data_IF_514404963344
#
_entry.id   IF_514404963344
#
_cell.length_a   1.000
_cell.length_b   1.000
_cell.length_c   1.000
_cell.angle_alpha   90.00
_cell.angle_beta   90.00
_cell.angle_gamma   90.00
#
_symmetry.space_group_name_H-M   'P 1'
#
loop_
_entity.id
_entity.type
_entity.pdbx_description
1 polymer ?
#
# COMPACT_ATOMS: atom_id res chain seq x y z
N UNK A 1 -31.14 7.51 -21.51
CA UNK A 1 -31.77 5.39 -21.82
C UNK A 1 -30.93 5.09 -22.96
N UNK A 2 -29.76 4.10 -22.14
CA UNK A 2 -28.88 3.28 -23.11
C UNK A 2 -29.71 2.53 -23.79
N UNK A 3 -29.93 2.55 -25.14
CA UNK A 3 -30.22 2.07 -26.50
C UNK A 3 -29.10 2.04 -27.18
N UNK A 4 -29.20 0.60 -27.35
CA UNK A 4 -27.81 0.41 -28.64
C UNK A 4 -26.43 1.57 -28.87
N UNK A 5 -26.00 1.33 -27.52
CA UNK A 5 -24.56 1.67 -27.79
C UNK A 5 -24.17 2.98 -27.96
N UNK A 6 -25.13 4.08 -28.45
CA UNK A 6 -25.45 5.82 -28.35
C UNK A 6 -26.08 6.33 -27.16
N UNK A 7 -25.25 7.30 -26.77
CA UNK A 7 -25.81 8.49 -25.49
C UNK A 7 -25.88 9.37 -26.76
N UNK A 8 -27.47 10.34 -26.24
CA UNK A 8 -27.95 11.07 -26.78
C UNK A 8 -28.16 11.90 -25.77
N UNK A 9 -27.54 12.89 -25.73
CA UNK A 9 -27.65 14.27 -25.01
C UNK A 9 -28.81 14.78 -24.82
N UNK A 10 -29.23 14.82 -24.12
CA UNK A 10 -31.03 15.31 -23.29
C UNK A 10 -30.88 17.15 -23.80
N UNK A 11 -29.67 17.57 -23.93
CA UNK A 11 -29.38 18.73 -24.29
C UNK A 11 -29.17 19.94 -25.75
N UNK A 12 -28.15 18.87 -26.50
CA UNK A 12 -28.36 19.49 -28.07
C UNK A 12 -28.85 18.13 -28.96
N UNK A 13 -29.45 16.70 -28.38
CA UNK A 13 -29.92 15.76 -29.02
C UNK A 13 -28.50 15.30 -30.03
N UNK A 14 -27.76 15.64 -29.90
CA UNK A 14 -26.17 14.97 -30.19
C UNK A 14 -26.37 13.46 -29.66
N UNK A 15 -25.85 12.74 -31.21
CA UNK A 15 -25.83 11.13 -30.68
C UNK A 15 -24.39 10.95 -30.28
N UNK A 16 -23.82 10.92 -29.04
CA UNK A 16 -22.69 10.30 -29.52
C UNK A 16 -22.17 9.13 -29.10
N UNK A 17 -21.49 8.27 -30.39
CA UNK A 17 -21.37 6.85 -30.03
C UNK A 17 -20.66 6.63 -27.92
N UNK A 18 -21.19 5.51 -27.43
CA UNK A 18 -20.79 5.32 -26.00
C UNK A 18 -19.26 4.98 -26.55
N UNK A 19 -18.17 5.38 -26.08
CA UNK A 19 -16.76 4.48 -26.34
C UNK A 19 -17.19 3.31 -25.79
N UNK A 20 -16.52 2.39 -26.58
CA UNK A 20 -16.52 0.39 -26.27
C UNK A 20 -15.40 0.60 -25.13
N UNK A 21 -16.04 0.14 -24.05
CA UNK A 21 -14.84 -1.03 -22.90
C UNK A 21 -13.34 -1.00 -23.63
N UNK A 22 -13.23 -1.43 -24.65
CA UNK A 22 -11.66 -1.02 -25.92
C UNK A 22 -11.50 -0.53 -26.30
N UNK A 23 -12.08 0.62 -25.88
CA UNK A 23 -11.41 2.13 -27.04
C UNK A 23 -11.02 3.07 -25.15
N UNK A 24 -12.12 2.74 -24.16
CA UNK A 24 -11.55 3.36 -23.07
C UNK A 24 -10.51 3.07 -22.47
N UNK A 25 -10.33 1.69 -21.87
CA UNK A 25 -8.69 1.00 -21.71
C UNK A 25 -7.64 1.65 -22.74
N UNK A 26 -7.83 1.73 -23.87
CA UNK A 26 -7.09 1.73 -24.85
C UNK A 26 -6.41 3.14 -24.45
N UNK A 27 -6.96 3.88 -24.27
CA UNK A 27 -7.05 5.95 -24.43
C UNK A 27 -6.15 5.56 -22.62
N UNK A 28 -6.77 5.10 -21.95
CA UNK A 28 -5.87 4.78 -20.46
C UNK A 28 -4.60 4.34 -20.09
N UNK A 29 -4.56 3.57 -21.11
CA UNK A 29 -3.12 2.62 -21.20
C UNK A 29 -1.76 3.86 -22.14
N UNK A 30 -2.89 4.71 -23.06
CA UNK A 30 -2.06 5.36 -23.89
C UNK A 30 -1.51 6.84 -22.89
N UNK A 31 -2.44 7.04 -22.14
CA UNK A 31 -2.11 8.10 -21.33
C UNK A 31 -1.22 7.79 -20.08
N UNK A 32 -1.60 6.85 -19.97
CA UNK A 32 -0.40 6.49 -18.59
C UNK A 32 0.88 5.88 -18.94
N UNK A 33 0.86 5.59 -20.24
CA UNK A 33 2.54 5.63 -20.84
C UNK A 33 2.96 6.66 -21.34
N UNK A 34 2.09 7.80 -21.47
CA UNK A 34 2.76 9.01 -21.89
C UNK A 34 3.72 9.87 -20.71
N UNK A 35 1.93 9.53 -19.38
CA UNK A 35 2.64 10.11 -18.12
C UNK A 35 4.41 9.35 -17.73
N UNK A 36 4.30 7.67 -17.66
CA UNK A 36 5.18 7.08 -17.09
C UNK A 36 6.51 7.76 -18.18
N UNK A 37 6.81 8.57 -19.09
CA UNK A 37 7.93 8.40 -19.76
C UNK A 37 8.46 9.65 -18.75
N UNK A 38 7.30 10.74 -19.27
CA UNK A 38 7.97 11.78 -18.10
C UNK A 38 8.00 11.87 -16.35
N UNK A 39 7.95 11.08 -15.76
CA UNK A 39 8.13 10.58 -14.58
C UNK A 39 8.93 9.49 -13.89
N UNK A 40 9.73 9.44 -15.28
CA UNK A 40 11.14 7.82 -15.05
C UNK A 40 11.72 8.08 -13.73
N UNK A 41 12.01 9.42 -14.11
CA UNK A 41 13.32 9.81 -12.73
C UNK A 41 12.98 10.01 -11.68
N UNK A 42 11.22 10.32 -11.25
CA UNK A 42 10.90 9.97 -9.90
C UNK A 42 10.19 8.71 -9.68
N UNK A 43 9.69 7.72 -10.63
CA UNK A 43 10.13 6.70 -10.14
C UNK A 43 11.08 5.70 -9.57
N UNK A 44 11.89 6.17 -10.12
CA UNK A 44 13.58 5.62 -9.83
C UNK A 44 13.80 5.77 -8.22
N UNK A 45 13.58 7.46 -7.64
CA UNK A 45 13.80 7.97 -6.58
C UNK A 45 12.66 6.99 -5.72
N UNK A 46 11.36 6.93 -6.10
CA UNK A 46 10.48 6.26 -5.80
C UNK A 46 10.65 5.02 -4.95
N UNK A 47 11.76 4.31 -6.32
CA UNK A 47 11.76 2.81 -6.15
C UNK A 47 12.95 2.77 -5.06
N UNK A 48 13.91 3.59 -5.18
CA UNK A 48 15.02 3.68 -4.31
C UNK A 48 15.08 3.94 -3.23
N UNK A 49 13.75 5.03 -2.55
CA UNK A 49 13.52 5.06 -1.27
C UNK A 49 12.31 4.09 -0.68
N UNK A 50 11.87 3.50 -1.49
CA UNK A 50 11.14 2.28 -0.53
C UNK A 50 11.94 0.70 -0.43
N UNK A 51 12.75 1.06 -1.08
CA UNK A 51 13.86 -0.77 -1.15
C UNK A 51 14.52 0.16 0.54
N UNK A 52 15.22 1.57 0.35
CA UNK A 52 15.51 1.68 1.55
C UNK A 52 14.82 1.41 2.97
N UNK A 53 13.26 1.83 2.78
CA UNK A 53 12.51 2.64 4.24
C UNK A 53 12.28 0.98 4.16
N UNK A 54 11.80 -0.17 3.24
CA UNK A 54 11.64 -1.39 3.47
C UNK A 54 12.76 -2.19 4.50
N UNK A 55 14.16 -2.17 3.74
CA UNK A 55 14.98 -3.05 4.44
C UNK A 55 15.03 -2.19 5.69
N UNK A 56 15.13 -1.08 6.11
CA UNK A 56 15.08 -0.63 7.26
C UNK A 56 14.43 -1.03 8.72
N UNK A 57 13.03 -1.60 7.84
CA UNK A 57 12.16 -1.60 9.06
C UNK A 57 12.07 -3.12 10.02
N UNK A 58 12.89 -4.25 9.69
CA UNK A 58 12.79 -5.44 10.18
C UNK A 58 14.03 -5.07 11.36
N UNK A 59 15.29 -4.18 11.18
CA UNK A 59 15.82 -4.02 11.65
C UNK A 59 15.17 -2.79 13.13
N UNK A 60 14.54 -1.55 12.71
CA UNK A 60 13.63 -0.83 13.37
C UNK A 60 12.74 -1.89 14.64
N UNK A 61 12.48 -2.78 13.42
CA UNK A 61 11.04 -3.85 14.67
C UNK A 61 12.29 -4.67 15.32
N UNK A 62 13.22 -4.78 15.19
CA UNK A 62 14.13 -5.71 16.29
C UNK A 62 14.56 -4.81 17.23
N UNK A 63 15.30 -3.35 16.75
CA UNK A 63 15.67 -3.11 17.88
C UNK A 63 14.26 -2.58 18.96
N UNK A 64 13.15 -2.57 18.25
CA UNK A 64 12.56 -1.95 19.03
C UNK A 64 11.45 -2.86 20.05
N UNK A 65 12.13 -4.37 20.51
CA UNK A 65 11.99 -5.37 21.22
C UNK A 65 13.18 -5.18 22.13
N UNK A 66 12.26 -5.11 23.48
CA UNK A 66 13.08 -5.69 24.45
C UNK A 66 12.72 -6.40 25.74
N UNK A 67 14.05 -7.55 25.59
CA UNK A 67 13.53 -8.70 26.19
C UNK A 67 12.45 -9.80 25.09
N UNK A 68 12.57 -9.41 23.52
CA UNK A 68 11.92 -10.46 23.42
C UNK A 68 10.28 -10.02 23.11
N UNK A 69 9.82 -9.06 23.99
CA UNK A 69 8.36 -8.70 23.77
C UNK A 69 8.55 -7.25 23.60
N UNK A 70 7.26 -6.70 22.42
CA UNK A 70 7.02 -5.35 22.88
C UNK A 70 6.24 -4.73 23.80
N UNK A 71 7.22 -3.56 24.08
CA UNK A 71 5.84 -2.85 25.38
C UNK A 71 5.47 -2.14 24.72
N UNK A 72 5.23 -1.67 23.54
CA UNK A 72 4.01 -0.96 22.85
C UNK A 72 2.62 -1.24 22.66
N UNK A 73 1.81 -1.23 22.52
CA UNK A 73 0.43 -1.65 22.05
C UNK A 73 0.55 -0.63 20.45
N UNK A 74 0.46 -1.79 19.27
CA UNK A 74 0.49 -1.59 17.75
C UNK A 74 -0.53 -0.65 17.27
N UNK A 75 -1.49 -0.62 17.95
CA UNK A 75 -2.61 0.29 18.09
C UNK A 75 -2.14 2.22 18.09
N UNK A 76 -1.28 1.87 19.11
CA UNK A 76 -0.98 3.05 19.37
C UNK A 76 -0.07 4.01 18.84
N UNK A 77 1.27 2.74 17.80
CA UNK A 77 2.25 2.95 17.18
C UNK A 77 1.70 3.55 15.78
N UNK A 78 0.47 2.90 15.20
CA UNK A 78 -0.37 2.79 14.15
C UNK A 78 -1.48 4.62 14.13
N UNK A 79 -1.81 5.31 15.20
CA UNK A 79 -2.25 5.98 15.61
C UNK A 79 -1.21 7.27 15.30
N UNK A 80 -0.27 6.90 15.73
CA UNK A 80 0.87 7.80 15.80
C UNK A 80 1.47 8.10 14.45
N UNK A 81 1.76 6.88 13.59
CA UNK A 81 1.90 6.80 12.45
C UNK A 81 1.35 7.79 11.72
N UNK A 82 -0.07 8.02 11.30
CA UNK A 82 -1.58 8.33 10.97
C UNK A 82 -0.89 10.36 11.29
N UNK A 83 -0.32 10.24 12.89
CA UNK A 83 -0.70 11.72 13.00
C UNK A 83 1.00 12.10 12.61
N UNK A 84 2.24 11.49 12.32
CA UNK A 84 3.17 11.60 12.08
C UNK A 84 2.72 12.28 10.63
N UNK A 85 2.16 11.45 9.24
CA UNK A 85 1.64 11.70 8.05
C UNK A 85 1.22 12.66 8.47
N UNK A 86 0.00 13.36 8.92
CA UNK A 86 -0.73 14.35 8.53
C UNK A 86 0.03 15.92 9.14
N UNK A 87 1.11 15.47 10.00
CA UNK A 87 2.18 17.13 10.15
C UNK A 87 2.91 16.86 9.14
N UNK A 88 3.43 15.74 8.80
CA UNK A 88 4.38 15.90 7.37
C UNK A 88 3.43 16.91 6.06
N UNK A 89 2.07 16.30 5.42
CA UNK A 89 1.22 16.53 4.82
C UNK A 89 0.75 18.08 4.99
N UNK A 90 0.41 18.57 6.79
CA UNK A 90 0.83 20.08 6.63
C UNK A 90 1.86 21.18 6.17
N UNK A 91 3.12 20.51 6.90
CA UNK A 91 4.30 21.31 6.70
C UNK A 91 4.32 21.53 5.30
N UNK A 92 4.08 20.20 4.41
CA UNK A 92 4.53 20.33 3.18
C UNK A 92 3.64 21.05 2.10
N UNK A 93 2.52 21.52 2.78
CA UNK A 93 1.23 22.36 2.51
C UNK A 93 1.80 23.69 2.67
N UNK A 94 1.98 23.85 3.81
CA UNK A 94 2.58 25.43 4.42
C UNK A 94 4.03 25.37 3.47
N UNK A 95 4.54 24.88 3.07
CA UNK A 95 5.55 25.00 2.22
C UNK A 95 5.42 25.08 0.65
N UNK A 96 4.47 25.18 0.23
CA UNK A 96 4.27 24.93 -1.10
C UNK A 96 3.23 26.29 -1.25
N UNK A 97 2.57 26.05 -0.52
CA UNK A 97 1.52 27.87 -0.16
C UNK A 97 2.86 28.99 -0.16
N UNK A 98 3.55 28.85 0.68
CA UNK A 98 4.89 29.68 0.49
C UNK A 98 5.30 29.89 -0.73
N UNK A 99 5.83 29.16 -1.95
CA UNK A 99 6.13 28.97 -2.81
C UNK A 99 5.16 29.51 -4.00
N UNK A 100 3.72 29.84 -3.70
CA UNK A 100 3.01 29.63 -4.69
C UNK A 100 3.38 31.25 -5.45
N UNK A 101 2.82 31.43 -6.62
CA UNK A 101 3.33 33.01 -7.41
C UNK A 101 2.20 33.52 -7.14
N UNK A 102 2.40 34.99 -6.79
CA UNK A 102 1.43 35.96 -6.47
C UNK A 102 0.39 36.08 -7.46
N UNK A 103 -0.74 35.38 -6.91
CA UNK A 103 -2.13 35.92 -8.27
C UNK A 103 -2.86 34.25 -7.80
N UNK A 104 -2.26 32.94 -7.54
CA UNK A 104 -3.37 31.80 -7.02
C UNK A 104 -3.66 31.97 -6.17
N UNK A 105 -5.13 31.05 -5.88
CA UNK A 105 -5.74 31.04 -4.58
C UNK A 105 -4.80 30.54 -3.73
N UNK A 106 -4.84 30.64 -2.53
CA UNK A 106 -4.25 30.39 -1.41
C UNK A 106 -4.71 28.57 -1.01
N UNK A 107 -3.41 27.06 -1.58
CA UNK A 107 -4.27 26.22 -1.10
C UNK A 107 -4.88 25.77 0.04
N UNK A 108 -4.32 26.65 1.29
CA UNK A 108 -4.91 27.00 2.98
C UNK A 108 -5.88 27.70 3.13
N UNK A 109 -6.47 28.22 1.86
CA UNK A 109 -7.96 28.88 1.86
C UNK A 109 -8.85 28.31 2.59
N UNK A 110 -9.92 28.41 3.15
CA UNK A 110 -10.70 28.07 3.83
C UNK A 110 -11.85 27.17 2.46
N UNK A 111 -12.48 28.23 1.74
CA UNK A 111 -13.00 27.73 0.82
C UNK A 111 -12.39 26.40 -0.20
N UNK A 112 -11.36 26.13 -0.26
CA UNK A 112 -10.18 25.86 -1.35
C UNK A 112 -10.50 24.26 -0.44
N UNK A 113 -10.00 24.56 0.70
CA UNK A 113 -10.03 23.41 1.59
C UNK A 113 -11.34 22.99 2.13
N UNK A 114 -12.81 23.04 2.14
CA UNK A 114 -14.09 22.94 2.31
C UNK A 114 -14.64 22.45 0.54
N UNK A 115 -14.38 23.11 -0.70
CA UNK A 115 -14.21 22.55 -1.63
C UNK A 115 -13.67 20.78 -1.61
N UNK A 116 -12.06 21.11 -1.59
CA UNK A 116 -11.28 19.96 -1.63
C UNK A 116 -12.27 18.80 -0.68
N UNK A 117 -12.30 19.21 0.43
CA UNK A 117 -12.96 18.54 1.59
C UNK A 117 -14.22 17.40 0.99
N UNK A 118 -15.54 18.14 0.50
CA UNK A 118 -16.27 17.45 -0.77
C UNK A 118 -15.53 16.75 -1.90
N UNK A 119 -15.15 16.71 -2.47
CA UNK A 119 -13.94 16.41 -3.69
C UNK A 119 -13.48 15.26 -3.21
N UNK A 120 -12.69 14.84 -1.96
CA UNK A 120 -12.11 14.13 -1.41
C UNK A 120 -12.79 13.31 -0.64
N UNK A 121 -13.90 13.28 -0.29
CA UNK A 121 -14.39 12.04 0.39
C UNK A 121 -14.17 10.77 0.36
N UNK A 122 -14.30 10.35 -1.14
CA UNK A 122 -13.86 8.98 -1.73
C UNK A 122 -12.58 8.98 -1.08
N UNK A 123 -11.70 9.37 -0.48
CA UNK A 123 -10.39 9.10 0.33
C UNK A 123 -10.98 8.58 1.95
N UNK A 124 -11.75 8.86 2.06
CA UNK A 124 -12.71 7.87 3.46
C UNK A 124 -12.35 6.51 3.35
N UNK A 125 -13.14 5.92 2.22
CA UNK A 125 -13.30 4.94 2.16
C UNK A 125 -11.91 3.63 2.34
N UNK A 126 -10.63 4.10 1.55
CA UNK A 126 -9.43 3.79 1.66
C UNK A 126 -8.59 3.72 2.71
N UNK A 127 -8.77 5.12 3.67
CA UNK A 127 -8.57 5.77 5.05
C UNK A 127 -9.15 4.09 6.19
N UNK A 128 -10.17 4.28 6.09
CA UNK A 128 -11.16 3.13 7.02
C UNK A 128 -10.45 1.71 6.62
N UNK A 129 -10.42 1.04 4.98
CA UNK A 129 -9.72 -0.28 4.90
C UNK A 129 -7.92 0.18 5.55
N UNK A 130 -7.51 0.92 5.51
CA UNK A 130 -6.30 0.80 5.92
C UNK A 130 -6.10 0.64 7.12
N UNK A 131 -7.15 1.39 8.04
CA UNK A 131 -7.61 1.03 9.84
C UNK A 131 -7.64 -0.17 9.86
N UNK A 132 -8.57 -0.83 9.17
CA UNK A 132 -8.87 -2.00 9.45
C UNK A 132 -7.70 -3.29 8.99
N UNK A 133 -7.09 -2.94 7.44
CA UNK A 133 -6.01 -3.65 7.48
C UNK A 133 -4.81 -3.27 8.47
N UNK A 134 -4.65 -2.56 9.17
CA UNK A 134 -3.73 -2.35 10.14
C UNK A 134 -3.75 -3.37 11.39
N UNK A 135 -5.18 -3.29 11.95
CA UNK A 135 -5.72 -4.36 12.91
C UNK A 135 -5.67 -5.70 12.89
N UNK A 136 -6.02 -6.09 11.24
CA UNK A 136 -5.79 -7.47 10.53
C UNK A 136 -4.55 -8.09 10.99
N UNK A 137 -3.67 -7.33 10.58
CA UNK A 137 -2.17 -7.52 10.36
C UNK A 137 -1.56 -8.01 12.18
N UNK A 138 -2.25 -6.96 13.11
CA UNK A 138 -1.73 -7.55 14.71
C UNK A 138 -2.46 -8.76 14.71
N UNK A 139 -4.15 -8.89 14.46
CA UNK A 139 -4.35 -10.11 14.43
C UNK A 139 -3.75 -11.32 14.19
N UNK A 140 -3.59 -11.49 12.84
CA UNK A 140 -2.79 -12.44 12.18
C UNK A 140 -1.64 -12.91 12.84
N UNK A 141 -0.47 -11.72 13.47
CA UNK A 141 0.64 -11.41 14.24
C UNK A 141 0.16 -12.43 15.58
N UNK A 142 -0.73 -12.24 15.92
CA UNK A 142 -1.31 -12.82 17.65
C UNK A 142 -1.36 -14.33 16.94
N UNK A 143 -1.83 -14.82 16.15
CA UNK A 143 -2.72 -16.20 15.88
C UNK A 143 -1.60 -17.05 15.10
N UNK A 144 -0.60 -16.36 14.38
CA UNK A 144 -0.65 -16.91 13.53
C UNK A 144 1.33 -16.75 13.32
N UNK A 145 2.37 -17.41 12.89
CA UNK A 145 3.60 -17.33 13.18
C UNK A 145 3.91 -16.66 11.64
N UNK A 146 4.63 -15.16 12.19
CA UNK A 146 4.96 -13.89 11.18
C UNK A 146 5.93 -14.48 9.82
N UNK A 147 6.62 -15.59 9.78
CA UNK A 147 6.69 -15.84 8.60
C UNK A 147 5.53 -16.53 7.76
N UNK A 148 4.64 -16.99 8.27
CA UNK A 148 3.23 -17.63 7.97
C UNK A 148 2.51 -16.14 7.48
N UNK A 149 2.47 -15.22 8.12
CA UNK A 149 1.32 -14.05 8.18
C UNK A 149 2.07 -13.61 7.19
N UNK A 150 3.65 -13.29 6.49
CA UNK A 150 4.58 -12.74 5.31
C UNK A 150 4.08 -13.47 4.10
N UNK A 151 4.11 -15.08 3.93
CA UNK A 151 3.70 -15.80 3.43
C UNK A 151 2.43 -15.52 2.40
N UNK A 152 1.40 -15.85 3.26
CA UNK A 152 -0.38 -15.56 2.88
C UNK A 152 -0.01 -14.00 2.58
N UNK A 153 0.59 -13.00 2.85
CA UNK A 153 0.65 -11.28 2.19
C UNK A 153 1.29 -11.52 1.08
N UNK A 154 1.93 -12.37 0.37
CA UNK A 154 2.11 -12.43 -1.06
C UNK A 154 0.79 -12.49 -1.88
N UNK A 155 -0.18 -13.44 -1.55
CA UNK A 155 -1.57 -13.58 -2.17
C UNK A 155 -1.96 -12.40 -2.80
N UNK A 156 -1.35 -11.44 -1.97
CA UNK A 156 -2.04 -10.18 -1.82
C UNK A 156 -2.11 -9.25 -3.29
N UNK A 157 -0.74 -10.18 -4.19
CA UNK A 157 -0.88 -9.57 -5.54
C UNK A 157 -1.53 -9.87 -6.57
N UNK A 158 -1.93 -11.50 -6.33
CA UNK A 158 -2.69 -12.44 -7.38
C UNK A 158 -4.41 -11.40 -7.00
N UNK A 159 -4.90 -11.07 -5.82
CA UNK A 159 -5.89 -10.09 -5.26
C UNK A 159 -5.97 -8.59 -6.00
N UNK A 160 -4.83 -7.96 -6.06
CA UNK A 160 -4.58 -6.76 -6.67
C UNK A 160 -4.89 -6.77 -8.52
N UNK A 161 -4.28 -7.87 -8.54
CA UNK A 161 -4.18 -7.68 -10.16
C UNK A 161 -5.72 -8.40 -10.93
N UNK A 162 -6.33 -9.26 -9.92
CA UNK A 162 -7.94 -9.28 -10.19
C UNK A 162 -8.66 -8.10 -10.33
N UNK A 163 -8.52 -7.23 -8.45
CA UNK A 163 -8.57 -5.77 -8.72
C UNK A 163 -8.72 -4.58 -9.49
N UNK A 164 -7.81 -4.73 -9.80
CA UNK A 164 -7.00 -3.91 -10.73
C UNK A 164 -7.90 -3.88 -12.04
N UNK A 165 -7.74 -5.23 -12.39
CA UNK A 165 -9.17 -5.30 -13.83
C UNK A 165 -10.11 -5.30 -13.53
N UNK A 166 -10.87 -5.35 -12.19
CA UNK A 166 -12.31 -5.11 -12.32
C UNK A 166 -12.39 -3.58 -11.86
N UNK A 167 -12.16 -2.92 -10.92
CA UNK A 167 -12.33 -1.38 -10.76
C UNK A 167 -11.65 -0.37 -11.44
N UNK A 168 -10.52 -0.64 -11.87
CA UNK A 168 -9.37 0.40 -12.75
C UNK A 168 -10.24 0.06 -14.45
N UNK A 169 -10.81 -1.05 -14.65
CA UNK A 169 -10.84 -1.79 -16.05
C UNK A 169 -9.25 -1.83 -16.62
N UNK A 170 -8.19 -1.95 -15.97
CA UNK A 170 -6.91 -2.39 -16.39
C UNK A 170 -6.99 -3.93 -17.28
N UNK A 171 -6.07 -3.84 -18.86
CA UNK A 171 -5.89 -5.19 -19.23
C UNK A 171 -4.83 -5.63 -18.73
N UNK A 172 -4.70 -7.27 -18.49
CA UNK A 172 -3.55 -7.64 -18.31
C UNK A 172 -3.51 -8.48 -19.52
N UNK A 173 -1.96 -8.63 -20.03
CA UNK A 173 -1.60 -9.48 -21.65
C UNK A 173 -2.11 -10.82 -20.30
N UNK A 174 -1.64 -12.14 -21.50
CA UNK A 174 -1.56 -13.34 -21.11
C UNK A 174 0.26 -13.39 -20.51
N UNK A 175 1.40 -12.95 -20.95
CA UNK A 175 2.26 -12.22 -20.22
C UNK A 175 2.63 -11.74 -19.17
N UNK A 176 1.48 -10.92 -18.47
CA UNK A 176 1.65 -10.30 -17.68
C UNK A 176 0.60 -11.12 -16.58
N UNK A 177 -0.71 -11.86 -17.03
CA UNK A 177 -0.51 -12.61 -15.72
C UNK A 177 0.34 -14.06 -15.30
N UNK A 178 1.28 -14.71 -16.48
CA UNK A 178 2.01 -15.38 -16.11
C UNK A 178 3.26 -14.62 -15.08
N UNK A 179 3.83 -13.50 -15.42
CA UNK A 179 4.35 -12.71 -14.38
C UNK A 179 4.11 -12.68 -13.78
N UNK A 180 3.28 -12.36 -13.34
CA UNK A 180 2.12 -12.53 -11.63
C UNK A 180 2.10 -13.68 -11.12
N UNK A 181 1.96 -14.95 -11.63
CA UNK A 181 2.25 -16.09 -11.17
C UNK A 181 4.11 -16.56 -10.89
N UNK A 182 4.49 -16.18 -11.30
CA UNK A 182 6.17 -16.17 -11.71
C UNK A 182 6.75 -15.54 -10.36
N UNK A 183 6.02 -14.08 -10.41
CA UNK A 183 6.41 -12.83 -8.95
C UNK A 183 6.02 -14.02 -7.75
N UNK A 184 5.05 -14.64 -7.75
CA UNK A 184 4.11 -15.07 -6.11
C UNK A 184 5.34 -16.38 -6.10
N UNK A 185 5.58 -17.21 -6.98
CA UNK A 185 6.27 -18.19 -7.04
C UNK A 185 7.66 -18.29 -6.26
N UNK A 186 8.45 -16.59 -7.28
CA UNK A 186 9.98 -16.60 -6.87
C UNK A 186 9.73 -16.07 -5.21
N UNK A 187 8.64 -15.67 -4.70
CA UNK A 187 8.47 -14.93 -3.26
C UNK A 187 8.17 -15.93 -2.34
N UNK A 188 7.12 -17.19 -3.00
CA UNK A 188 7.02 -18.32 -2.25
C UNK A 188 8.42 -19.25 -1.93
N UNK A 189 9.14 -19.30 -2.91
CA UNK A 189 10.47 -19.95 -2.93
C UNK A 189 11.45 -18.91 -1.64
N UNK A 190 11.59 -17.74 -2.11
CA UNK A 190 12.27 -16.82 -1.06
C UNK A 190 12.18 -17.31 0.22
N UNK A 191 11.30 -17.54 0.66
CA UNK A 191 10.22 -17.82 2.32
C UNK A 191 10.46 -18.97 2.94
N UNK A 192 10.57 -20.01 1.94
CA UNK A 192 10.60 -21.48 2.47
C UNK A 192 11.73 -21.59 3.24
N UNK A 193 12.56 -21.17 3.34
CA UNK A 193 13.80 -21.05 4.61
C UNK A 193 13.44 -20.19 5.62
N UNK A 194 12.48 -19.18 5.89
CA UNK A 194 12.46 -18.88 7.20
C UNK A 194 11.13 -19.71 7.80
N UNK A 195 10.62 -20.53 7.44
CA UNK A 195 9.45 -21.70 8.48
C UNK A 195 10.73 -22.38 9.57
N UNK A 196 10.96 -22.45 10.72
CA UNK A 196 11.33 -23.23 11.34
C UNK A 196 11.18 -24.77 10.98
N UNK A 197 12.72 -25.41 10.67
CA UNK A 197 12.47 -26.99 10.61
C UNK A 197 11.92 -27.73 11.39
N UNK A 198 10.62 -27.63 11.85
CA UNK A 198 9.79 -28.45 13.28
C UNK A 198 8.59 -28.54 13.08
N UNK A 199 8.05 -27.03 12.45
CA UNK A 199 6.29 -27.60 12.51
C UNK A 199 5.82 -27.60 11.45
N UNK A 200 5.42 -29.09 10.68
CA UNK A 200 4.40 -29.45 10.10
C UNK A 200 3.32 -28.77 10.78
N UNK A 201 2.86 -27.20 11.08
CA UNK A 201 1.24 -26.82 11.79
C UNK A 201 1.08 -25.87 10.68
N UNK A 202 0.35 -26.53 9.80
CA UNK A 202 -0.88 -26.22 10.06
C UNK A 202 -1.77 -26.75 11.32
N UNK A 203 -1.64 -26.20 12.23
CA UNK A 203 -1.56 -26.38 13.53
C UNK A 203 -2.99 -26.03 14.63
N UNK A 204 -3.78 -25.50 13.01
CA UNK A 204 -5.52 -25.50 14.06
C UNK A 204 -5.94 -26.76 12.72
N UNK A 205 -7.38 -27.33 13.02
CA UNK A 205 -7.47 -27.88 12.43
C UNK A 205 -8.05 -26.92 11.26
N UNK A 206 -7.97 -26.94 10.34
CA UNK A 206 -8.30 -26.59 9.31
C UNK A 206 -10.14 -26.12 9.10
N UNK A 207 -10.23 -25.28 9.88
CA UNK A 207 -11.61 -24.90 9.95
C UNK A 207 -12.04 -23.94 9.07
N UNK A 208 -13.18 -23.85 8.43
CA UNK A 208 -13.76 -23.01 7.56
C UNK A 208 -13.21 -21.74 8.01
N UNK A 209 -13.23 -21.32 9.28
CA UNK A 209 -12.77 -19.98 9.94
C UNK A 209 -11.19 -19.33 9.83
N UNK A 210 -10.45 -20.26 9.58
CA UNK A 210 -8.87 -20.08 9.14
C UNK A 210 -9.00 -19.44 7.71
N UNK A 211 -9.68 -20.52 6.88
CA UNK A 211 -10.08 -19.92 5.27
C UNK A 211 -10.52 -18.51 5.23
N UNK A 212 -11.73 -18.01 6.12
CA UNK A 212 -12.13 -17.10 5.32
C UNK A 212 -11.70 -16.13 6.45
N UNK A 213 -10.83 -16.08 7.59
CA UNK A 213 -9.68 -14.66 7.94
C UNK A 213 -8.79 -14.62 7.24
N UNK A 214 -8.03 -15.74 6.69
CA UNK A 214 -7.14 -15.60 5.45
C UNK A 214 -7.35 -14.72 4.45
N UNK A 215 -8.92 -15.36 3.75
CA UNK A 215 -9.55 -14.04 2.55
C UNK A 215 -9.51 -13.07 3.14
N UNK A 216 -10.10 -13.11 4.07
CA UNK A 216 -10.44 -11.59 4.15
C UNK A 216 -8.98 -10.22 4.93
N UNK A 217 -7.89 -10.96 5.28
CA UNK A 217 -6.60 -10.84 5.56
C UNK A 217 -6.04 -10.24 4.27
N UNK A 218 -5.93 -11.17 3.54
CA UNK A 218 -5.52 -10.92 1.30
C UNK A 218 -6.68 -9.72 1.23
N UNK A 219 -7.59 -9.82 1.03
CA UNK A 219 -8.50 -9.21 -0.07
C UNK A 219 -8.70 -7.64 0.60
N UNK A 220 -9.19 -7.03 2.14
CA UNK A 220 -9.36 -5.97 2.66
C UNK A 220 -7.62 -5.22 2.19
N UNK A 221 -6.48 -5.30 2.38
CA UNK A 221 -5.88 -5.11 2.20
C UNK A 221 -5.47 -4.35 0.79
N UNK A 222 -5.64 -5.33 -0.28
CA UNK A 222 -5.53 -5.41 -1.71
C UNK A 222 -6.32 -4.16 -2.05
N UNK A 223 -7.34 -4.43 -1.75
CA UNK A 223 -9.11 -3.61 -2.27
C UNK A 223 -8.37 -1.94 -1.82
N UNK A 224 -7.88 -1.83 -0.29
CA UNK A 224 -7.61 -0.39 -0.08
C UNK A 224 -6.61 -0.12 -0.65
N UNK A 225 -5.34 -0.46 -1.09
CA UNK A 225 -4.22 -0.49 -2.29
C UNK A 225 -4.90 -0.19 -3.62
N UNK A 226 -5.99 -0.64 -4.33
CA UNK A 226 -6.28 -0.42 -5.18
C UNK A 226 -7.38 0.51 -5.31
N UNK A 227 -8.27 0.88 -4.53
CA UNK A 227 -8.83 1.70 -4.38
C UNK A 227 -8.43 2.87 -4.04
N UNK A 228 -7.04 2.96 -3.21
CA UNK A 228 -6.41 4.29 -2.70
C UNK A 228 -6.07 4.66 -4.31
N UNK A 229 -5.40 4.14 -4.97
CA UNK A 229 -4.93 4.41 -6.47
C UNK A 229 -5.99 4.62 -7.42
N UNK A 230 -7.11 4.30 -7.49
CA UNK A 230 -8.32 4.69 -8.26
C UNK A 230 -9.05 6.20 -7.74
N UNK A 231 -8.83 6.59 -6.09
CA UNK A 231 -9.30 7.55 -5.56
C UNK A 231 -8.80 8.76 -6.11
N UNK A 232 -6.73 8.62 -5.92
CA UNK A 232 -6.10 9.53 -6.23
C UNK A 232 -5.76 9.56 -7.44
N UNK A 233 -6.14 9.36 -8.18
CA UNK A 233 -5.65 9.30 -9.95
C UNK A 233 -7.29 9.83 -10.19
N UNK A 234 -7.73 9.38 -9.80
CA UNK A 234 -9.63 10.25 -10.00
C UNK A 234 -10.03 11.55 -10.24
N UNK A 235 -8.80 11.76 -8.49
CA UNK A 235 -9.14 13.25 -8.10
C UNK A 235 -7.94 14.61 -8.78
N UNK A 236 -8.18 15.57 -9.29
CA UNK A 236 -7.18 16.73 -9.97
C UNK A 236 -6.89 17.65 -8.94
N UNK A 237 -6.91 17.26 -7.45
CA UNK A 237 -6.47 17.95 -6.17
C UNK A 237 -5.17 17.91 -6.12
N UNK A 238 -4.23 18.63 -5.80
CA UNK A 238 -2.87 18.31 -5.30
C UNK A 238 -2.68 16.87 -4.33
N UNK A 239 -1.16 16.65 -4.56
CA UNK A 239 -1.22 15.32 -3.99
C UNK A 239 -1.19 15.73 -2.55
N UNK A 240 -0.35 16.75 -2.15
CA UNK A 240 -0.28 17.38 -0.27
C UNK A 240 -1.66 16.92 0.10
N UNK A 241 -2.74 18.42 -1.00
CA UNK A 241 -4.22 18.00 0.00
C UNK A 241 -4.76 16.38 -0.28
N UNK A 242 -4.62 15.59 -0.82
CA UNK A 242 -5.09 14.07 -0.95
C UNK A 242 -4.68 13.95 0.11
N UNK A 243 -3.17 13.98 0.09
CA UNK A 243 -2.79 12.90 1.29
C UNK A 243 -3.20 13.67 2.80
N UNK A 244 -3.07 14.90 3.46
CA UNK A 244 -3.96 15.71 4.28
C UNK A 244 -4.99 14.72 4.54
N UNK A 245 -6.04 14.36 3.90
CA UNK A 245 -7.48 14.13 3.29
C UNK A 245 -7.54 12.88 4.15
N UNK A 246 -6.70 12.01 3.31
CA UNK A 246 -6.35 10.37 3.38
C UNK A 246 -5.42 9.83 4.82
N UNK A 247 -4.71 10.99 5.26
CA UNK A 247 -4.10 10.53 6.38
C UNK A 247 -4.51 10.75 7.92
N UNK A 248 -5.44 12.06 7.63
CA UNK A 248 -6.51 12.71 8.14
C UNK A 248 -7.72 11.68 8.93
N UNK A 249 -8.39 11.05 7.30
CA UNK A 249 -9.65 10.18 7.67
C UNK A 249 -9.09 8.91 8.57
N UNK A 250 -7.84 8.66 8.39
CA UNK A 250 -6.82 7.34 8.43
C UNK A 250 -6.64 7.79 10.39
N UNK A 251 -6.36 9.11 11.03
CA UNK A 251 -6.22 9.06 12.29
C UNK A 251 -7.26 8.84 12.95
N UNK A 252 -8.30 9.84 12.62
CA UNK A 252 -9.89 9.62 12.95
C UNK A 252 -10.52 8.03 13.23
N UNK A 253 -10.13 7.30 12.44
CA UNK A 253 -10.66 5.92 12.41
C UNK A 253 -9.90 4.96 13.24
N UNK A 254 -8.20 5.11 13.10
CA UNK A 254 -7.24 4.84 14.20
C UNK A 254 -7.76 5.26 15.81
N UNK A 255 -8.12 6.49 15.81
CA UNK A 255 -8.39 7.17 17.26
C UNK A 255 -9.86 6.67 17.26
N UNK A 256 -10.89 6.28 16.32
CA UNK A 256 -11.97 5.80 16.92
C UNK A 256 -11.97 4.28 17.46
N UNK A 257 -11.09 3.32 16.83
CA UNK A 257 -10.12 2.47 17.10
C UNK A 257 -10.07 1.77 18.51
N UNK A 258 -9.39 2.94 18.71
CA UNK A 258 -8.53 3.12 20.46
C UNK A 258 -9.51 3.68 21.20
N UNK A 259 -10.61 4.28 21.40
CA UNK A 259 -11.94 4.88 21.98
C UNK A 259 -12.92 3.35 21.99
N UNK A 260 -13.00 2.55 20.86
CA UNK A 260 -13.46 1.32 21.35
C UNK A 260 -12.69 0.11 21.79
N UNK A 261 -11.47 0.21 21.34
CA UNK A 261 -10.56 -0.63 22.63
C UNK A 261 -10.68 -0.70 23.91
N UNK A 262 -11.06 1.15 24.47
CA UNK A 262 -10.68 1.06 25.56
C UNK A 262 -12.42 1.17 26.28
N UNK A 263 -13.21 1.31 25.52
CA UNK A 263 -14.65 1.11 25.85
C UNK A 263 -14.92 -0.24 26.21
N UNK A 264 -14.32 -1.30 25.36
CA UNK A 264 -14.53 -3.03 25.82
C UNK A 264 -13.86 -3.53 26.38
N UNK A 265 -12.31 -2.74 26.49
CA UNK A 265 -10.96 -3.92 27.36
C UNK A 265 -10.70 -2.60 28.94
N UNK A 266 -11.55 -1.78 29.29
CA UNK A 266 -11.24 -0.57 30.38
C UNK A 266 -10.27 0.37 29.92
N UNK A 267 -10.35 2.12 30.87
CA UNK A 267 -9.55 2.30 30.43
C UNK A 267 -8.13 2.14 30.76
N UNK A 268 -7.68 1.16 31.78
CA UNK A 268 -6.39 0.97 31.86
C UNK A 268 -5.44 0.99 30.53
N UNK A 269 -6.71 0.62 29.27
CA UNK A 269 -5.34 0.32 28.23
C UNK A 269 -5.57 1.70 27.54
N UNK A 270 -5.72 2.67 27.45
CA UNK A 270 -5.56 4.32 27.39
C UNK A 270 -3.75 4.69 27.08
N UNK A 271 -2.96 3.35 27.40
CA UNK A 271 -1.65 4.14 27.43
C UNK A 271 -0.94 4.13 25.84
N UNK A 272 -1.53 5.61 25.40
CA UNK A 272 -1.28 5.91 24.02
C UNK A 272 0.39 5.83 24.16
N UNK A 273 0.93 6.89 25.17
CA UNK A 273 2.19 6.82 25.40
C UNK A 273 3.41 6.14 26.22
N UNK A 274 2.87 5.06 26.34
CA UNK A 274 3.39 4.10 27.20
C UNK A 274 4.53 2.99 26.91
N UNK A 275 5.89 3.16 26.83
CA UNK A 275 6.67 2.30 25.71
C UNK A 275 7.43 2.17 24.78
N UNK A 276 7.21 4.17 24.37
CA UNK A 276 8.10 4.48 23.46
C UNK A 276 9.41 4.71 23.63
N UNK A 277 10.67 3.65 23.13
CA UNK A 277 11.60 3.50 23.06
C UNK A 277 11.98 5.05 22.01
N UNK A 278 13.29 5.08 22.04
CA UNK A 278 14.13 6.26 20.95
C UNK A 278 13.68 5.36 19.55
N UNK A 279 14.14 4.13 19.33
CA UNK A 279 13.29 2.73 18.66
C UNK A 279 12.23 2.90 17.86
N UNK A 280 11.65 2.76 18.88
CA UNK A 280 9.93 2.81 18.25
C UNK A 280 9.87 4.00 17.83
N UNK A 281 10.25 5.24 18.14
CA UNK A 281 10.13 6.59 17.67
C UNK A 281 10.54 6.44 16.29
N UNK A 282 12.04 6.31 15.88
CA UNK A 282 12.26 6.18 14.71
C UNK A 282 11.71 4.52 13.57
N UNK A 283 11.20 3.94 14.42
CA UNK A 283 9.56 3.36 13.85
C UNK A 283 8.56 3.40 13.12
N UNK A 284 8.01 4.33 14.08
CA UNK A 284 7.29 5.39 13.43
C UNK A 284 7.57 6.22 12.44
N UNK A 285 8.66 6.57 12.46
CA UNK A 285 8.86 7.86 11.50
C UNK A 285 8.98 6.87 10.14
N UNK A 286 9.72 6.05 10.65
CA UNK A 286 10.27 5.11 8.89
C UNK A 286 8.43 4.71 8.37
N UNK A 287 7.64 3.79 9.47
CA UNK A 287 6.54 3.99 8.67
C UNK A 287 5.71 4.94 7.97
N UNK A 288 5.94 5.70 8.63
CA UNK A 288 4.86 6.88 8.04
C UNK A 288 5.77 7.62 6.94
N UNK A 289 6.63 7.67 6.66
CA UNK A 289 7.87 7.94 5.19
C UNK A 289 7.54 6.77 4.29
N UNK A 290 6.94 5.83 4.42
CA UNK A 290 6.48 4.71 4.07
C UNK A 290 5.60 4.77 3.68
N UNK A 291 4.76 4.54 4.07
CA UNK A 291 3.00 5.31 4.40
C UNK A 291 3.05 6.75 3.02
N UNK A 292 3.85 7.58 3.22
CA UNK A 292 4.07 8.87 2.34
C UNK A 292 4.58 8.42 0.60
N UNK A 293 5.70 8.03 0.82
CA UNK A 293 6.07 7.54 -0.28
C UNK A 293 5.18 6.60 -1.07
N UNK A 294 4.09 5.93 -0.22
CA UNK A 294 3.44 5.09 -1.18
C UNK A 294 2.27 5.90 -1.63
N UNK A 295 2.03 6.45 -1.09
CA UNK A 295 0.94 7.77 -1.85
C UNK A 295 1.48 8.55 -3.07
N UNK A 296 2.82 8.64 -3.29
CA UNK A 296 3.28 8.88 -4.47
C UNK A 296 3.49 7.79 -5.25
N UNK A 297 3.78 6.46 -4.87
CA UNK A 297 3.61 5.47 -5.64
C UNK A 297 2.35 5.68 -6.62
N UNK A 298 1.44 5.54 -5.75
CA UNK A 298 -0.57 5.20 -6.18
C UNK A 298 -0.86 6.31 -7.04
N UNK A 299 -0.28 7.55 -6.83
CA UNK A 299 -0.44 9.01 -7.65
C UNK A 299 0.52 9.05 -9.09
N UNK A 300 1.98 8.84 -8.66
CA UNK A 300 2.79 8.98 -10.49
C UNK A 300 3.61 7.39 -10.93
N UNK A 301 2.85 6.36 -10.37
CA UNK A 301 3.04 4.53 -10.59
C UNK A 301 2.20 4.43 -10.59
N UNK A 302 2.31 2.84 -10.38
CA UNK A 302 1.02 2.00 -9.78
C UNK A 302 1.51 0.83 -8.63
N UNK A 303 0.27 0.46 -8.69
CA UNK A 303 0.40 -0.36 -6.85
C UNK A 303 1.14 -1.51 -7.92
N UNK A 304 0.95 -2.17 -8.75
CA UNK A 304 2.31 -2.84 -9.06
C UNK A 304 3.53 -3.27 -9.26
N UNK A 305 3.86 -1.40 -9.78
CA UNK A 305 5.09 -1.33 -9.43
C UNK A 305 6.05 -1.19 -7.85
N UNK A 306 5.29 -0.72 -7.39
CA UNK A 306 5.03 -0.88 -5.54
C UNK A 306 5.43 -2.24 -4.99
N UNK A 307 4.60 -2.70 -5.46
CA UNK A 307 4.86 -4.32 -5.25
C UNK A 307 6.30 -4.99 -5.42
N UNK A 308 6.60 -4.70 -7.06
CA UNK A 308 8.02 -4.92 -7.33
C UNK A 308 8.99 -4.72 -6.15
N UNK A 309 8.65 -3.16 -5.59
CA UNK A 309 9.64 -2.36 -5.36
C UNK A 309 10.12 -2.98 -4.03
N UNK A 310 8.91 -3.40 -3.48
CA UNK A 310 8.97 -4.24 -1.90
C UNK A 310 9.84 -5.33 -1.95
N UNK A 311 9.33 -5.97 -3.08
CA UNK A 311 10.41 -7.28 -3.40
C UNK A 311 11.44 -7.31 -3.44
N UNK A 312 12.07 -6.60 -4.43
CA UNK A 312 13.46 -6.19 -4.75
C UNK A 312 14.12 -5.59 -3.34
N UNK A 313 12.93 -4.75 -2.65
CA UNK A 313 13.92 -4.24 -1.29
C UNK A 313 14.02 -5.55 -0.47
N UNK A 314 13.14 -6.14 -0.23
CA UNK A 314 13.06 -7.77 0.69
C UNK A 314 14.55 -8.51 0.30
N UNK A 315 14.55 -8.72 -0.82
CA UNK A 315 15.85 -9.43 -1.61
C UNK A 315 17.10 -8.95 -0.83
N UNK A 316 17.23 -7.19 -1.40
CA UNK A 316 18.57 -6.36 -0.58
C UNK A 316 18.74 -7.03 1.17
N UNK A 317 17.21 -6.78 1.45
CA UNK A 317 17.89 -7.14 3.05
C UNK A 317 18.19 -8.26 3.22
N UNK A 318 17.39 -9.66 2.38
CA UNK A 318 18.08 -10.61 2.66
C UNK A 318 19.65 -11.03 2.67
N UNK A 319 20.24 -10.30 1.52
CA UNK A 319 21.50 -10.08 1.19
C UNK A 319 22.24 -9.70 1.87
N UNK A 320 22.04 -8.40 2.65
CA UNK A 320 22.91 -7.54 3.31
C UNK A 320 22.97 -8.15 4.57
N UNK A 321 21.73 -8.97 4.92
CA UNK A 321 21.60 -9.83 6.46
C UNK A 321 22.37 -10.95 6.30
N UNK A 322 22.71 -11.58 4.81
CA UNK A 322 23.92 -12.70 4.57
C UNK A 322 25.60 -12.07 4.82
N UNK A 323 25.77 -10.95 4.11
CA UNK A 323 26.78 -10.44 4.11
C UNK A 323 27.36 -10.27 5.43
N UNK A 324 26.32 -9.61 6.05
CA UNK A 324 26.80 -8.88 7.37
C UNK A 324 27.33 -9.87 8.71
N UNK A 325 25.58 -10.79 8.39
CA UNK A 325 25.59 -11.88 9.85
C UNK A 325 26.09 -13.41 9.49
N UNK A 326 26.71 -13.15 7.97
CA UNK A 326 27.62 -14.54 7.49
C UNK A 326 26.36 -15.56 7.57
N UNK A 327 25.23 -15.50 7.30
CA UNK A 327 24.22 -16.46 6.79
C UNK A 327 24.37 -17.02 5.61
N UNK A 328 24.46 -18.31 5.35
CA UNK A 328 24.77 -19.14 4.13
C UNK A 328 23.40 -18.38 3.36
N UNK A 329 23.83 -18.01 2.36
CA UNK A 329 23.04 -17.49 1.23
C UNK A 329 22.60 -18.82 0.54
N UNK A 330 21.07 -19.11 -0.01
CA UNK A 330 20.67 -20.74 -0.38
C UNK A 330 20.22 -20.32 -2.26
N UNK A 331 20.60 -21.75 -2.49
CA UNK A 331 20.18 -21.77 -4.22
C UNK A 331 18.36 -21.40 -4.27
N UNK A 332 18.27 -21.99 -3.40
CA UNK A 332 16.40 -21.44 -3.44
C UNK A 332 16.48 -19.94 -3.53
N UNK A 333 17.35 -19.28 -2.16
CA UNK A 333 17.50 -17.64 -2.58
C UNK A 333 17.06 -16.89 -3.85
N UNK A 334 18.66 -17.66 -4.22
CA UNK A 334 19.08 -17.19 -5.56
C UNK A 334 18.73 -17.58 -6.85
N UNK A 335 17.11 -18.74 -6.70
CA UNK A 335 16.38 -18.75 -7.71
C UNK A 335 15.20 -17.93 -7.38
N UNK A 336 14.78 -17.91 -6.57
CA UNK A 336 13.63 -16.81 -6.23
C UNK A 336 14.05 -14.85 -6.74
N UNK A 337 15.36 -14.84 -6.18
CA UNK A 337 16.02 -13.63 -7.26
C UNK A 337 15.55 -13.84 -8.50
N UNK A 338 16.35 -14.93 -9.01
CA UNK A 338 15.70 -14.98 -10.92
C UNK A 338 14.56 -14.88 -11.55
N UNK A 339 13.82 -15.57 -10.56
CA UNK A 339 12.24 -15.26 -11.50
C UNK A 339 11.76 -14.21 -10.79
N UNK A 340 11.91 -13.10 -9.84
CA UNK A 340 11.56 -11.81 -9.76
C UNK A 340 11.88 -11.06 -10.52
N UNK A 341 13.54 -11.16 -10.77
CA UNK A 341 13.93 -10.36 -12.18
C UNK A 341 13.04 -10.35 -13.55
N UNK A 342 12.97 -11.74 -13.68
CA UNK A 342 12.22 -11.92 -15.23
C UNK A 342 10.72 -11.58 -15.18
N UNK A 343 10.42 -12.16 -14.14
CA UNK A 343 8.75 -11.95 -13.87
C UNK A 343 8.55 -9.77 -14.06
N UNK A 344 9.44 -9.17 -13.73
CA UNK A 344 9.80 -7.65 -13.66
C UNK A 344 9.77 -6.93 -14.86
N UNK A 345 10.71 -7.92 -15.48
CA UNK A 345 10.91 -7.49 -17.22
C UNK A 345 9.98 -8.09 -18.43
N UNK A 346 9.30 -8.95 -17.74
CA UNK A 346 8.35 -9.28 -18.42
C UNK A 346 6.58 -8.71 -18.48
N UNK A 347 6.37 -8.07 -17.00
CA UNK A 347 5.15 -7.10 -16.89
C UNK A 347 5.76 -5.33 -17.69
N UNK A 348 6.91 -5.38 -17.82
CA UNK A 348 7.37 -3.93 -18.04
C UNK A 348 7.05 -3.82 -19.90
N UNK A 349 6.72 -4.77 -20.46
CA UNK A 349 7.11 -5.14 -21.59
C UNK A 349 5.33 -4.84 -22.34
N UNK A 350 5.41 -4.09 -23.03
CA UNK A 350 4.11 -2.84 -23.59
C UNK A 350 3.18 -3.95 -24.06
N UNK A 351 1.71 -3.83 -23.93
CA UNK A 351 0.70 -4.85 -24.38
C UNK A 351 0.48 -4.77 -26.11
N UNK A 352 1.42 -5.47 -26.85
CA UNK A 352 0.99 -5.83 -27.95
C UNK A 352 -0.35 -6.06 -28.61
#
# INVERSE_FOLDING_TARGET
>A
MQRNGVMECTACRSRLVAPSPRSVSRAYDKHHNKITSKFRALKFLLVVGDCMLVGLQPILVFMSKVDGKFQFSPISVNFLTEVAKVIFAIVMLVIQSRKQKAGEKPLLARSTLIQAARNNVLLAVPALLYAINNYLKFIMQLYFNPSTVKMLSNLKVLVIAVLLKFIMRRRFSVIQWEALALLLIGISINQLRTAPAGDTAFGLPITAIAYIYTLIFVTVPSLASVYNEYAMKSQDTSIYLQNLFLYGYGAIFNFLGILGTALFQGPENFNILQGHSRATMFLICNNAAQGILSSFFFKYADTILKKYSSTVATIFTGLASAAFLGHTLTINFLLGISVVFISMHQVSLPIS
#
